data_IF_377426249899
#
_entry.id   IF_377426249899
#
_cell.length_a   1.000
_cell.length_b   1.000
_cell.length_c   1.000
_cell.angle_alpha   90.00
_cell.angle_beta   90.00
_cell.angle_gamma   90.00
#
_symmetry.space_group_name_H-M   'P 1'
#
loop_
_entity.id
_entity.type
_entity.pdbx_description
1 polymer ?
#
# COMPACT_ATOMS: atom_id res chain seq x y z
N UNK A 1 -25.10 12.61 7.38
CA UNK A 1 -25.01 11.47 6.50
C UNK A 1 -23.90 12.21 5.66
N UNK A 2 -22.67 12.82 5.90
CA UNK A 2 -21.48 13.14 5.75
C UNK A 2 -20.10 12.13 5.13
N UNK A 3 -20.57 11.05 6.21
CA UNK A 3 -19.75 9.67 5.53
C UNK A 3 -18.96 9.20 4.25
N UNK A 4 -20.26 8.92 3.65
CA UNK A 4 -19.94 8.38 2.35
C UNK A 4 -19.11 9.34 1.29
N UNK A 5 -19.14 10.19 1.06
CA UNK A 5 -17.93 10.84 0.63
C UNK A 5 -16.70 10.96 0.80
N UNK A 6 -16.18 11.06 2.00
CA UNK A 6 -14.83 10.43 2.43
C UNK A 6 -14.53 9.38 2.25
N UNK A 7 -15.09 8.17 2.36
CA UNK A 7 -15.04 7.25 2.49
C UNK A 7 -14.75 6.78 0.88
N UNK A 8 -15.50 7.07 -0.26
CA UNK A 8 -14.91 6.87 -1.40
C UNK A 8 -13.73 7.52 -1.81
N UNK A 9 -13.64 9.00 -1.43
CA UNK A 9 -12.21 9.74 -1.60
C UNK A 9 -10.84 8.74 -1.59
N UNK A 10 -10.96 8.71 0.06
CA UNK A 10 -9.72 7.68 0.26
C UNK A 10 -9.61 6.45 -0.51
N UNK A 11 -11.02 5.51 -0.86
CA UNK A 11 -10.56 4.29 -1.87
C UNK A 11 -10.24 4.93 -2.66
N UNK A 12 -10.89 5.70 -3.34
CA UNK A 12 -9.95 6.44 -4.90
C UNK A 12 -8.48 6.39 -5.08
N UNK A 13 -8.34 7.29 -4.05
CA UNK A 13 -6.74 7.71 -3.78
C UNK A 13 -6.29 6.43 -3.47
N UNK A 14 -6.37 5.10 -2.53
CA UNK A 14 -5.97 4.19 -2.70
C UNK A 14 -5.73 3.69 -3.67
N UNK A 15 -6.42 3.38 -4.56
CA UNK A 15 -6.41 2.74 -6.07
C UNK A 15 -5.16 3.54 -6.93
N UNK A 16 -4.96 4.83 -6.95
CA UNK A 16 -4.66 5.54 -7.67
C UNK A 16 -3.26 5.09 -7.28
N UNK A 17 -2.71 5.29 -5.35
CA UNK A 17 -1.53 4.73 -5.05
C UNK A 17 -1.12 3.66 -5.60
N UNK A 18 -2.21 3.07 -5.52
CA UNK A 18 -1.77 1.38 -5.88
C UNK A 18 -1.48 0.94 -6.96
N UNK A 19 -2.04 1.49 -7.83
CA UNK A 19 -1.67 0.88 -9.39
C UNK A 19 -0.04 2.40 -9.46
N UNK A 20 0.03 3.34 -9.07
CA UNK A 20 1.55 3.87 -9.85
C UNK A 20 2.76 3.30 -8.76
N UNK A 21 2.22 3.16 -7.54
CA UNK A 21 3.32 1.81 -6.67
C UNK A 21 3.65 0.74 -7.31
N UNK A 22 2.58 -0.37 -7.36
CA UNK A 22 2.86 -1.44 -8.33
C UNK A 22 3.48 -1.51 -9.63
N UNK A 23 3.51 0.10 -10.58
CA UNK A 23 3.78 -0.28 -11.86
C UNK A 23 5.55 0.39 -11.51
N UNK A 24 5.64 1.46 -11.09
CA UNK A 24 6.88 1.61 -10.38
C UNK A 24 7.60 0.54 -9.71
N UNK A 25 7.61 0.17 -9.19
CA UNK A 25 8.02 -0.81 -8.16
C UNK A 25 7.89 -2.35 -9.28
N UNK A 26 7.31 -2.14 -9.96
CA UNK A 26 7.36 -3.38 -11.16
C UNK A 26 8.91 -2.98 -12.65
N UNK A 27 9.01 -1.83 -12.68
CA UNK A 27 9.87 -1.10 -13.65
C UNK A 27 11.40 -1.26 -12.41
N UNK A 28 11.56 -0.81 -11.55
CA UNK A 28 12.23 -1.13 -10.30
C UNK A 28 12.83 -2.77 -10.28
N UNK A 29 11.75 -3.78 -10.31
CA UNK A 29 12.02 -5.10 -10.30
C UNK A 29 12.75 -5.39 -11.83
N UNK A 30 12.70 -4.59 -12.81
CA UNK A 30 13.31 -5.02 -14.07
C UNK A 30 14.80 -4.44 -13.96
N UNK A 31 14.75 -3.39 -13.62
CA UNK A 31 16.20 -2.39 -13.32
C UNK A 31 17.13 -3.24 -12.25
N UNK A 32 16.43 -4.00 -11.34
CA UNK A 32 17.51 -4.64 -10.83
C UNK A 32 17.51 -6.24 -11.10
N UNK A 33 17.21 -6.37 -12.46
CA UNK A 33 17.27 -8.03 -13.07
C UNK A 33 18.90 -8.93 -12.79
N UNK A 34 19.70 -7.94 -12.56
CA UNK A 34 21.32 -8.64 -12.79
C UNK A 34 21.55 -8.53 -11.34
N UNK A 35 20.64 -8.25 -10.13
CA UNK A 35 21.05 -8.65 -8.89
C UNK A 35 21.10 -9.63 -8.58
N UNK A 36 21.25 -10.07 -7.21
CA UNK A 36 20.88 -11.35 -6.15
C UNK A 36 19.16 -11.52 -5.99
N UNK A 37 18.17 -12.54 -6.48
CA UNK A 37 17.02 -12.32 -6.40
C UNK A 37 16.55 -11.79 -4.43
N UNK A 38 17.34 -11.72 -3.64
CA UNK A 38 16.71 -11.31 -2.41
C UNK A 38 16.93 -9.85 -2.80
N UNK A 39 17.98 -9.43 -2.85
CA UNK A 39 18.36 -7.87 -3.19
C UNK A 39 17.13 -7.24 -3.73
N UNK A 40 16.47 -8.02 -4.97
CA UNK A 40 15.76 -7.03 -6.12
C UNK A 40 14.35 -7.32 -5.18
N UNK A 41 14.24 -8.51 -4.24
CA UNK A 41 12.82 -8.59 -3.83
C UNK A 41 13.10 -7.07 -2.84
N UNK A 42 13.91 -6.94 -1.89
CA UNK A 42 13.57 -5.74 -0.76
C UNK A 42 13.86 -4.64 -1.42
N UNK A 43 14.64 -4.29 -2.32
CA UNK A 43 15.10 -2.94 -2.75
C UNK A 43 13.45 -2.64 -3.38
N UNK A 44 13.07 -3.49 -3.88
CA UNK A 44 11.71 -3.33 -5.13
C UNK A 44 10.66 -3.31 -3.96
N UNK A 45 10.57 -4.18 -3.28
CA UNK A 45 9.45 -3.46 -1.86
C UNK A 45 9.27 -2.83 -0.90
N UNK A 46 10.98 -2.06 -1.21
CA UNK A 46 11.02 -0.99 -0.34
C UNK A 46 10.38 0.60 -0.81
N UNK A 47 11.45 0.22 -1.68
CA UNK A 47 10.73 1.44 -3.41
C UNK A 47 9.42 1.45 -3.59
N UNK A 48 8.67 0.48 -3.65
CA UNK A 48 7.22 0.44 -3.44
C UNK A 48 6.62 1.18 -2.55
N UNK A 49 6.98 0.87 -1.44
CA UNK A 49 6.62 1.21 0.09
C UNK A 49 6.52 2.86 -0.19
N UNK A 50 8.09 3.34 -0.70
CA UNK A 50 8.08 4.70 -0.85
C UNK A 50 7.45 5.39 -1.36
N UNK A 51 7.02 5.19 -2.78
CA UNK A 51 6.42 5.55 -3.42
C UNK A 51 4.80 5.67 -3.15
N UNK A 52 4.30 4.56 -2.69
CA UNK A 52 2.80 4.58 -2.22
C UNK A 52 2.88 5.49 -0.93
N UNK A 53 3.77 5.37 0.12
CA UNK A 53 3.33 6.00 1.39
C UNK A 53 3.86 7.95 0.77
N UNK A 54 4.15 8.07 -0.03
CA UNK A 54 4.52 9.05 -0.41
C UNK A 54 3.13 9.83 -1.24
N UNK A 55 2.72 9.45 -2.21
CA UNK A 55 1.53 9.71 -3.16
C UNK A 55 0.33 9.66 -2.32
N UNK A 56 0.10 8.37 -1.50
CA UNK A 56 -0.62 8.74 -0.70
C UNK A 56 -0.76 9.65 0.23
N UNK A 57 0.48 10.26 1.26
CA UNK A 57 0.43 11.63 1.74
C UNK A 57 0.59 12.86 1.12
N UNK A 58 0.76 12.81 -0.18
CA UNK A 58 0.18 13.79 -1.15
C UNK A 58 -0.98 14.23 -1.46
N UNK A 59 -1.63 13.17 -1.87
CA UNK A 59 -3.24 13.10 -2.07
C UNK A 59 -4.21 13.47 -1.10
N UNK A 60 -3.79 12.81 0.27
CA UNK A 60 -4.29 13.36 1.72
C UNK A 60 -4.27 14.39 1.92
N UNK A 61 -3.30 15.18 1.76
CA UNK A 61 -2.74 16.41 2.40
C UNK A 61 -3.56 17.18 1.43
N UNK A 62 -3.66 16.81 0.23
CA UNK A 62 -4.08 18.09 -1.07
C UNK A 62 -5.77 17.73 -0.74
N UNK A 63 -6.47 16.82 -0.77
CA UNK A 63 -7.78 16.27 -0.34
C UNK A 63 -8.47 17.15 1.10
N UNK A 64 -7.15 17.28 1.89
CA UNK A 64 -7.67 17.49 3.68
C UNK A 64 -7.30 19.30 3.79
N UNK A 65 -6.37 19.60 2.92
CA UNK A 65 -5.49 20.79 2.89
C UNK A 65 -7.32 22.07 3.44
N UNK A 66 -7.83 21.90 3.07
CA UNK A 66 -9.30 23.12 3.06
C UNK A 66 -9.49 22.95 4.27
N UNK A 67 -9.66 21.82 4.78
CA UNK A 67 -10.36 21.25 6.92
C UNK A 67 -9.17 21.46 7.26
N UNK A 68 -7.97 21.46 7.03
CA UNK A 68 -6.81 21.47 8.08
C UNK A 68 -6.18 23.33 8.00
N UNK A 69 -6.65 23.97 7.54
CA UNK A 69 -6.51 25.27 7.35
C UNK A 69 -7.52 25.53 8.68
N UNK A 70 -8.56 25.42 9.12
CA UNK A 70 -9.35 25.27 10.04
C UNK A 70 -9.14 24.56 11.29
N UNK A 71 -8.66 23.62 11.34
CA UNK A 71 -8.34 22.88 12.65
C UNK A 71 -6.86 22.65 13.28
N UNK A 72 -7.46 22.35 14.29
CA UNK A 72 -5.73 22.61 15.15
C UNK A 72 -4.92 21.45 14.82
N UNK A 73 -3.53 21.92 15.13
CA UNK A 73 -2.81 21.18 14.60
C UNK A 73 -2.43 19.45 15.37
N UNK A 74 -3.05 19.85 16.45
CA UNK A 74 -3.12 18.51 17.45
C UNK A 74 -3.97 17.43 17.15
N UNK A 75 -5.16 17.84 16.34
CA UNK A 75 -6.20 17.16 15.79
C UNK A 75 -5.68 16.64 14.43
N UNK A 76 -4.69 17.20 13.51
CA UNK A 76 -4.56 16.86 12.86
C UNK A 76 -3.40 15.58 13.05
N UNK A 77 -2.70 15.94 13.37
CA UNK A 77 -1.74 15.14 14.35
C UNK A 77 -2.43 13.43 14.67
N UNK A 78 -3.39 13.77 16.03
CA UNK A 78 -4.00 12.27 15.88
C UNK A 78 -5.06 11.79 14.51
N UNK A 79 -5.57 12.62 14.03
CA UNK A 79 -5.82 12.20 12.65
C UNK A 79 -4.75 11.19 12.13
N UNK A 80 -3.68 11.45 11.81
CA UNK A 80 -2.60 11.28 10.80
C UNK A 80 -2.11 9.76 11.69
N UNK A 81 -2.00 9.66 13.08
CA UNK A 81 -2.23 8.55 13.62
C UNK A 81 -2.87 7.35 13.59
N UNK A 82 -4.38 7.97 13.73
CA UNK A 82 -5.36 6.95 13.76
C UNK A 82 -5.04 6.23 12.42
N UNK A 83 -4.76 7.32 11.36
CA UNK A 83 -4.96 6.73 10.09
C UNK A 83 -3.84 5.19 9.97
N UNK A 84 -2.37 6.02 9.87
CA UNK A 84 -1.30 4.82 10.35
C UNK A 84 -1.50 3.58 11.18
N UNK A 85 -2.00 3.94 12.23
CA UNK A 85 -2.59 2.84 13.06
C UNK A 85 -3.44 1.55 12.39
N UNK A 86 -4.25 2.42 11.55
CA UNK A 86 -5.58 1.76 11.14
C UNK A 86 -5.11 0.24 10.49
N UNK A 87 -3.58 0.82 9.55
CA UNK A 87 -3.19 -0.13 8.40
C UNK A 87 -2.06 -1.45 9.15
N UNK A 88 -1.86 -1.33 10.05
CA UNK A 88 -0.95 -1.88 10.79
C UNK A 88 -1.23 -3.65 10.83
N UNK A 89 -1.88 -4.38 11.23
CA UNK A 89 -2.78 -5.38 10.93
C UNK A 89 -2.89 -5.98 9.23
N UNK A 90 -3.31 -5.24 8.55
CA UNK A 90 -3.09 -5.86 7.10
C UNK A 90 -1.58 -5.09 6.75
N UNK A 91 -0.76 -4.77 6.97
CA UNK A 91 0.73 -4.39 6.34
C UNK A 91 1.58 -5.73 6.33
N UNK A 92 0.97 -6.41 7.97
CA UNK A 92 2.03 -6.91 8.07
C UNK A 92 1.85 -8.13 7.34
N UNK A 93 0.37 -8.55 7.09
CA UNK A 93 0.07 -9.81 6.01
C UNK A 93 0.29 -9.52 4.96
N UNK A 94 -0.13 -8.41 4.07
CA UNK A 94 0.44 -8.41 2.85
C UNK A 94 2.03 -8.03 2.59
N UNK A 95 3.10 -7.60 3.79
CA UNK A 95 4.64 -7.61 3.33
C UNK A 95 5.16 -9.44 3.95
N UNK A 96 4.25 -9.78 4.38
CA UNK A 96 4.34 -11.47 4.99
C UNK A 96 4.36 -12.47 3.62
N UNK A 97 3.45 -12.16 2.79
CA UNK A 97 2.91 -12.37 1.67
C UNK A 97 3.81 -11.93 0.50
N UNK A 98 3.86 -10.61 -0.05
CA UNK A 98 4.52 -10.14 -0.80
C UNK A 98 5.87 -10.40 -0.96
N UNK A 99 6.81 -10.26 0.10
CA UNK A 99 8.42 -10.59 0.05
C UNK A 99 8.50 -12.32 -0.20
N UNK A 100 7.85 -13.26 0.58
CA UNK A 100 8.00 -14.74 -0.06
C UNK A 100 7.59 -15.58 -1.65
N UNK A 101 6.28 -14.74 -1.71
CA UNK A 101 5.64 -14.71 -3.03
C UNK A 101 6.62 -14.06 -4.55
N UNK A 102 6.99 -12.97 -4.30
CA UNK A 102 8.30 -12.57 -5.28
C UNK A 102 9.34 -12.76 -5.20
N UNK A 103 9.86 -13.17 -3.90
CA UNK A 103 11.25 -13.87 -4.23
C UNK A 103 11.13 -15.37 -4.79
N UNK A 104 10.46 -16.08 -4.53
CA UNK A 104 9.72 -17.10 -4.88
C UNK A 104 9.80 -17.27 -6.42
N UNK A 105 9.13 -16.11 -6.84
CA UNK A 105 8.24 -15.38 -8.56
C UNK A 105 10.09 -15.36 -9.39
N UNK A 106 11.02 -14.98 -9.11
CA UNK A 106 12.07 -14.61 -9.06
C UNK A 106 13.30 -15.72 -9.39
N UNK A 107 13.11 -16.52 -7.78
CA UNK A 107 13.59 -18.18 -8.15
C UNK A 107 13.24 -19.10 -9.13
N UNK A 108 12.09 -19.30 -9.70
CA UNK A 108 11.72 -20.25 -10.69
C UNK A 108 12.01 -19.27 -11.93
N UNK A 109 12.29 -17.80 -11.85
CA UNK A 109 12.72 -17.71 -13.78
C UNK A 109 11.29 -16.71 -13.90
N UNK A 110 10.60 -16.08 -12.94
CA UNK A 110 9.80 -15.62 -13.97
C UNK A 110 10.40 -13.97 -14.39
N UNK A 111 10.12 -13.31 -15.27
CA UNK A 111 10.67 -12.32 -15.48
C UNK A 111 10.32 -11.15 -14.31
N UNK A 112 10.92 -10.10 -13.90
CA UNK A 112 11.33 -9.65 -12.64
C UNK A 112 9.96 -8.89 -12.80
N UNK A 113 9.62 -8.20 -13.99
CA UNK A 113 8.27 -7.08 -14.27
C UNK A 113 6.87 -7.81 -13.85
N UNK A 114 7.04 -8.62 -14.29
CA UNK A 114 5.83 -9.64 -13.88
C UNK A 114 5.20 -10.14 -12.45
N UNK A 115 6.65 -10.80 -12.33
CA UNK A 115 6.91 -11.45 -10.35
C UNK A 115 6.46 -10.72 -9.59
N UNK A 116 6.92 -9.34 -9.79
CA UNK A 116 6.69 -7.93 -9.04
C UNK A 116 4.95 -7.93 -9.51
N UNK A 117 4.30 -7.46 -10.35
CA UNK A 117 3.28 -7.70 -10.38
C UNK A 117 2.08 -8.21 -9.68
N UNK A 118 2.47 -9.91 -9.93
CA UNK A 118 1.59 -10.94 -9.55
C UNK A 118 1.62 -11.03 -8.44
N UNK A 119 2.81 -10.87 -7.39
CA UNK A 119 3.15 -11.05 -6.13
C UNK A 119 1.99 -9.48 -5.25
N UNK A 120 2.24 -8.63 -6.14
CA UNK A 120 1.59 -7.47 -5.85
C UNK A 120 -0.05 -7.84 -5.17
N UNK A 121 -0.42 -8.26 -6.81
CA UNK A 121 -2.05 -8.58 -6.68
C UNK A 121 -2.13 -9.50 -5.55
N UNK A 122 -1.84 -10.44 -5.50
CA UNK A 122 -1.85 -11.63 -4.98
C UNK A 122 -2.05 -10.95 -3.53
N UNK A 123 -0.65 -10.58 -3.00
CA UNK A 123 -0.58 -10.17 -1.76
C UNK A 123 -1.79 -9.25 -1.18
N UNK A 124 -2.05 -7.69 -2.20
CA UNK A 124 -3.28 -7.14 -2.26
C UNK A 124 -4.56 -7.58 -1.76
N UNK A 125 -4.62 -9.05 -2.46
CA UNK A 125 -5.86 -9.79 -2.16
C UNK A 125 -6.05 -10.24 -0.84
N UNK A 126 -4.92 -11.00 -0.08
CA UNK A 126 -4.32 -11.25 1.16
C UNK A 126 -5.05 -10.28 1.94
N UNK A 127 -4.83 -9.02 1.81
CA UNK A 127 -4.25 -7.59 2.72
C UNK A 127 -6.30 -7.61 2.80
N UNK A 128 -6.85 -7.68 1.77
CA UNK A 128 -7.96 -6.97 1.54
C UNK A 128 -9.01 -7.87 2.28
N UNK A 129 -8.59 -9.19 1.91
CA UNK A 129 -9.53 -9.69 2.81
C UNK A 129 -9.52 -10.01 4.40
N UNK A 130 -8.10 -9.85 4.89
CA UNK A 130 -7.69 -10.55 5.74
C UNK A 130 -8.59 -8.54 6.73
N UNK A 131 -8.20 -7.19 6.12
CA UNK A 131 -9.07 -6.15 6.25
C UNK A 131 -10.28 -6.42 6.84
N UNK A 132 -10.95 -7.16 5.71
CA UNK A 132 -12.75 -7.43 5.24
C UNK A 132 -12.86 -8.04 6.86
N UNK A 133 -12.11 -9.02 6.51
CA UNK A 133 -12.88 -10.22 8.12
C UNK A 133 -12.80 -9.36 9.52
N UNK A 134 -11.47 -8.93 9.24
CA UNK A 134 -11.19 -7.70 10.68
C UNK A 134 -12.26 -6.90 11.26
N UNK A 135 -12.38 -6.14 10.13
CA UNK A 135 -13.67 -4.94 9.77
C UNK A 135 -15.34 -5.81 10.58
N UNK A 136 -14.91 -7.15 10.02
CA UNK A 136 -16.91 -8.00 10.39
C UNK A 136 -16.72 -8.86 11.67
N UNK A 137 -15.41 -8.63 11.66
CA UNK A 137 -15.14 -9.40 13.21
C UNK A 137 -15.46 -8.57 14.50
N UNK A 138 -15.47 -7.15 14.42
CA UNK A 138 -15.18 -6.26 15.17
C UNK A 138 -16.38 -5.49 15.70
N UNK A 139 -17.42 -5.36 14.59
CA UNK A 139 -18.69 -5.11 14.91
C UNK A 139 -18.47 -4.07 14.99
N UNK A 140 -17.97 -2.98 13.58
CA UNK A 140 -18.24 -1.79 13.82
C UNK A 140 -19.41 -1.64 12.49
N UNK A 141 -20.03 -2.37 12.18
CA UNK A 141 -21.20 -2.21 11.49
C UNK A 141 -21.88 -3.13 12.17
#
# INVERSE_FOLDING_TARGET
>A
MKSNQQLLQINRNFLICFVISATLSAIIAQLLSDYENYLNTTITIIFGYVIYFGIFSCLFYWDNKTRYKKMNGNLIKRELLGLVSSFGVGEVVYLGVRWPTFYYFLEIGIEPYLASLISEVISTGCYMLVVSLFLRGTKTF
#
